data_IF_497993415909
#
_entry.id   IF_497993415909
#
_cell.length_a   1.000
_cell.length_b   1.000
_cell.length_c   1.000
_cell.angle_alpha   90.00
_cell.angle_beta   90.00
_cell.angle_gamma   90.00
#
_symmetry.space_group_name_H-M   'P 1'
#
loop_
_entity.id
_entity.type
_entity.pdbx_description
1 polymer ?
#
# COMPACT_ATOMS: atom_id res chain seq x y z
N UNK A 1 -2.95 25.33 -8.23
CA UNK A 1 -3.50 26.36 -6.96
C UNK A 1 -4.57 25.55 -6.76
N UNK A 2 -5.78 25.02 -7.72
CA UNK A 2 -6.80 24.23 -7.24
C UNK A 2 -6.42 23.02 -6.09
N UNK A 3 -5.68 22.24 -6.34
CA UNK A 3 -4.97 21.03 -4.83
C UNK A 3 -4.89 21.47 -4.01
N UNK A 4 -3.68 22.77 -3.93
CA UNK A 4 -3.62 23.12 -2.86
C UNK A 4 -4.68 24.15 -1.98
N UNK A 5 -5.50 24.13 -2.54
CA UNK A 5 -6.93 24.93 -1.76
C UNK A 5 -7.80 23.53 -1.28
N UNK A 6 -7.32 22.77 -2.43
CA UNK A 6 -8.36 21.46 -1.97
C UNK A 6 -8.02 21.09 -0.79
N UNK A 7 -6.13 20.96 -0.20
CA UNK A 7 -5.96 20.52 1.00
C UNK A 7 -5.83 20.69 1.76
N UNK A 8 -5.43 22.00 1.84
CA UNK A 8 -6.15 22.98 2.84
C UNK A 8 -6.79 22.75 3.29
N UNK A 9 -8.01 22.81 2.52
CA UNK A 9 -9.68 22.95 2.94
C UNK A 9 -10.23 21.41 3.89
N UNK A 10 -9.80 20.49 3.28
CA UNK A 10 -9.57 19.15 3.63
C UNK A 10 -9.02 19.53 5.28
N UNK A 11 -8.38 20.08 5.59
CA UNK A 11 -7.27 19.77 6.80
C UNK A 11 -8.15 20.88 7.77
N UNK A 12 -8.72 21.88 6.95
CA UNK A 12 -9.67 23.12 7.99
C UNK A 12 -10.58 22.33 8.48
N UNK A 13 -11.29 20.90 8.11
CA UNK A 13 -12.15 20.50 8.40
C UNK A 13 -12.04 19.36 9.42
N UNK A 14 -10.51 19.13 10.12
CA UNK A 14 -10.17 18.73 11.32
C UNK A 14 -9.42 19.65 11.78
N UNK A 15 -9.19 19.66 13.39
CA UNK A 15 -8.72 20.66 14.33
C UNK A 15 -7.00 19.92 14.18
N UNK A 16 -5.99 19.43 13.28
CA UNK A 16 -4.68 18.69 12.69
C UNK A 16 -4.17 19.36 11.70
N UNK A 17 -3.27 20.16 11.67
CA UNK A 17 -2.41 20.75 10.56
C UNK A 17 -1.44 19.97 9.63
N UNK A 18 -1.55 18.69 10.56
CA UNK A 18 -0.65 16.96 10.24
C UNK A 18 -1.70 15.99 9.57
N UNK A 19 -2.94 16.50 9.72
CA UNK A 19 -3.88 15.50 9.23
C UNK A 19 -3.60 14.98 7.99
N UNK A 20 -3.07 13.44 7.86
CA UNK A 20 -2.85 12.98 7.18
C UNK A 20 -3.77 12.81 5.35
N UNK A 21 -3.04 13.02 4.62
CA UNK A 21 -3.51 13.61 2.75
C UNK A 21 -3.16 12.48 2.31
N UNK A 22 -3.69 11.34 1.63
CA UNK A 22 -3.28 10.17 0.85
C UNK A 22 -3.29 10.26 -0.52
N UNK A 23 -2.23 10.29 -1.63
CA UNK A 23 -2.44 9.39 -2.68
C UNK A 23 -1.77 8.55 -3.16
N UNK A 24 -2.19 7.93 -4.80
CA UNK A 24 -1.51 6.89 -4.98
C UNK A 24 -0.52 7.64 -6.34
N UNK A 25 0.77 7.97 -5.86
CA UNK A 25 1.61 8.42 -6.58
C UNK A 25 2.80 7.43 -7.61
N UNK A 26 2.61 6.36 -7.58
CA UNK A 26 3.48 5.39 -7.94
C UNK A 26 4.57 5.55 -8.85
N UNK A 27 4.17 6.75 -10.29
CA UNK A 27 4.54 6.69 -11.27
C UNK A 27 3.99 5.06 -12.78
N UNK A 28 4.60 5.48 -13.56
CA UNK A 28 4.18 4.69 -14.89
C UNK A 28 2.15 4.70 -14.97
N UNK A 29 1.41 3.79 -14.78
CA UNK A 29 -0.22 4.00 -15.27
C UNK A 29 -0.51 4.03 -13.98
N UNK A 30 0.04 4.01 -12.94
CA UNK A 30 -0.74 4.21 -11.44
C UNK A 30 0.08 6.00 -10.84
N UNK A 31 -0.59 6.93 -11.62
CA UNK A 31 -0.18 8.14 -11.05
C UNK A 31 -1.40 9.11 -11.18
N UNK A 32 -1.86 9.78 -10.36
CA UNK A 32 -3.16 10.96 -10.50
C UNK A 32 -2.62 12.21 -10.80
N UNK A 33 -1.50 12.68 -10.51
CA UNK A 33 -0.33 13.86 -10.73
C UNK A 33 0.11 13.56 -12.50
N UNK A 34 -0.43 14.02 -13.54
CA UNK A 34 -0.07 13.63 -14.77
C UNK A 34 0.18 14.81 -15.11
N UNK A 35 1.02 14.78 -16.67
CA UNK A 35 1.10 16.01 -17.97
C UNK A 35 0.02 16.26 -18.39
N UNK A 36 -0.63 17.52 -18.85
CA UNK A 36 0.94 18.42 -18.46
C UNK A 36 1.60 19.18 -17.63
N UNK A 37 0.47 19.39 -16.63
CA UNK A 37 0.73 19.93 -15.77
C UNK A 37 1.64 19.15 -14.35
N UNK A 38 2.13 18.01 -14.42
CA UNK A 38 3.36 17.36 -13.62
C UNK A 38 3.94 16.63 -14.84
N UNK A 39 5.28 16.19 -14.43
CA UNK A 39 6.30 15.78 -15.08
C UNK A 39 5.85 14.02 -15.13
N UNK A 40 5.82 13.19 -15.91
CA UNK A 40 5.62 11.77 -15.91
C UNK A 40 6.80 10.72 -15.17
N UNK A 41 6.48 10.58 -14.12
CA UNK A 41 7.65 9.27 -13.70
C UNK A 41 7.60 8.03 -13.87
N UNK A 42 8.53 7.30 -14.05
CA UNK A 42 9.13 6.14 -14.85
C UNK A 42 8.49 4.86 -13.48
N UNK A 43 7.44 3.69 -13.76
CA UNK A 43 6.95 2.83 -13.24
C UNK A 43 8.25 2.33 -12.50
N UNK A 44 8.24 1.03 -11.62
CA UNK A 44 9.31 0.30 -10.55
C UNK A 44 9.94 -0.33 -11.89
N UNK A 45 9.41 -0.91 -12.14
CA UNK A 45 10.43 -2.08 -13.28
C UNK A 45 10.97 -1.26 -14.24
N UNK A 46 11.01 0.12 -14.37
CA UNK A 46 12.05 1.01 -15.60
C UNK A 46 13.67 0.82 -14.57
N UNK A 47 13.24 1.11 -12.81
CA UNK A 47 14.45 1.05 -11.91
C UNK A 47 15.19 -0.38 -11.72
N UNK A 48 14.17 -1.71 -12.09
CA UNK A 48 15.11 -2.68 -11.87
C UNK A 48 15.55 -3.38 -13.47
N UNK A 49 14.69 -2.51 -14.64
CA UNK A 49 16.01 -2.68 -15.78
C UNK A 49 17.35 -2.20 -15.60
N UNK A 50 17.04 -0.70 -14.87
CA UNK A 50 18.31 -0.41 -14.75
C UNK A 50 19.71 -1.16 -13.53
N UNK A 51 18.65 -1.56 -12.67
CA UNK A 51 19.29 -2.09 -11.57
C UNK A 51 20.28 -3.41 -12.38
N UNK A 52 19.50 -4.02 -13.07
CA UNK A 52 20.54 -5.14 -14.47
C UNK A 52 21.46 -4.88 -14.83
N UNK A 53 21.85 -3.67 -15.52
CA UNK A 53 22.92 -2.97 -15.79
C UNK A 53 23.93 -1.86 -15.05
N UNK A 54 23.52 -1.42 -13.78
CA UNK A 54 23.99 -0.90 -12.85
C UNK A 54 23.31 -1.07 -11.24
N UNK A 55 23.70 -1.75 -10.64
CA UNK A 55 22.94 -1.36 -9.67
C UNK A 55 22.99 -0.30 -8.33
N UNK A 56 23.92 0.50 -8.59
CA UNK A 56 24.11 1.85 -7.39
C UNK A 56 23.38 2.68 -8.42
N UNK A 57 23.59 3.05 -10.12
CA UNK A 57 23.23 4.00 -10.35
C UNK A 57 21.34 3.88 -10.24
N UNK A 58 20.80 2.80 -10.42
CA UNK A 58 19.43 2.00 -9.96
C UNK A 58 18.75 2.77 -8.88
N UNK A 59 19.50 2.20 -7.84
CA UNK A 59 19.38 2.73 -5.88
C UNK A 59 19.51 4.07 -5.95
N UNK A 60 20.22 4.66 -6.66
CA UNK A 60 20.31 6.32 -6.45
C UNK A 60 19.07 6.83 -7.36
N UNK A 61 18.82 6.27 -8.66
CA UNK A 61 17.82 6.63 -9.48
C UNK A 61 16.47 6.78 -8.23
N UNK A 62 16.32 5.25 -8.05
CA UNK A 62 14.92 5.31 -7.35
C UNK A 62 14.70 5.84 -5.92
N UNK A 63 16.12 6.49 -5.48
CA UNK A 63 16.08 7.11 -4.16
C UNK A 63 15.20 8.61 -4.95
N UNK A 64 16.38 9.11 -6.16
CA UNK A 64 16.13 10.62 -6.49
C UNK A 64 14.64 10.73 -7.19
N UNK A 65 14.22 9.60 -7.64
CA UNK A 65 12.41 9.63 -8.30
C UNK A 65 12.07 9.81 -7.43
N UNK A 66 12.02 8.76 -5.99
CA UNK A 66 11.46 9.07 -4.48
C UNK A 66 11.14 10.38 -3.69
N UNK A 67 12.61 11.36 -4.37
CA UNK A 67 12.61 12.48 -3.61
C UNK A 67 12.20 13.92 -4.62
N UNK A 68 11.83 13.55 -5.94
CA UNK A 68 10.81 14.33 -6.88
C UNK A 68 9.61 14.09 -6.68
N UNK A 69 9.06 13.37 -6.61
CA UNK A 69 7.93 12.88 -6.37
C UNK A 69 7.63 13.13 -4.70
N UNK A 70 7.99 12.90 -3.81
CA UNK A 70 7.41 13.83 -2.41
C UNK A 70 7.97 15.26 -2.35
N UNK A 71 8.61 16.28 -3.16
CA UNK A 71 8.63 17.28 -4.13
C UNK A 71 7.27 17.86 -4.07
N UNK A 72 7.07 17.29 -5.28
CA UNK A 72 5.59 17.71 -6.20
C UNK A 72 4.35 17.15 -5.32
N UNK A 73 4.49 16.56 -4.26
CA UNK A 73 3.25 16.10 -3.69
C UNK A 73 3.10 17.02 -2.08
N UNK A 74 4.30 17.33 -1.31
CA UNK A 74 4.25 18.14 -0.46
C UNK A 74 4.38 19.59 -0.65
N UNK A 75 4.21 20.06 -2.03
CA UNK A 75 4.25 21.25 -2.62
C UNK A 75 2.52 21.58 -2.58
N UNK A 76 2.10 20.41 -2.41
CA UNK A 76 0.19 20.15 -2.74
C UNK A 76 -0.28 19.92 -1.55
N UNK A 77 0.56 19.98 -0.51
CA UNK A 77 -0.14 19.62 1.25
C UNK A 77 -0.39 17.91 0.83
N UNK A 78 0.04 17.23 0.42
CA UNK A 78 -0.03 15.99 0.37
C UNK A 78 0.90 14.73 1.18
N UNK A 79 1.13 14.69 1.89
CA UNK A 79 2.07 14.17 3.36
C UNK A 79 1.88 12.69 3.52
N UNK A 80 1.24 11.79 2.70
CA UNK A 80 0.94 10.53 2.48
C UNK A 80 1.10 9.95 0.73
N UNK A 81 2.06 9.17 0.12
CA UNK A 81 2.00 8.00 -0.57
C UNK A 81 2.12 6.94 -0.15
N UNK A 82 1.63 6.21 -1.44
CA UNK A 82 0.77 4.95 -1.37
C UNK A 82 2.02 4.14 -1.72
N UNK A 83 3.07 3.89 -1.55
CA UNK A 83 4.41 3.46 -2.31
C UNK A 83 5.55 2.95 -0.96
N UNK A 84 6.45 1.97 -1.33
CA UNK A 84 6.63 1.66 -2.36
C UNK A 84 5.46 -0.04 -2.67
N UNK A 85 5.61 -0.39 -3.66
CA UNK A 85 4.90 -1.84 -4.03
C UNK A 85 6.31 -2.80 -4.06
N UNK A 86 5.99 -3.52 -3.04
CA UNK A 86 6.99 -4.86 -2.90
C UNK A 86 6.33 -6.35 -3.24
N UNK A 87 5.23 -6.25 -3.58
CA UNK A 87 4.74 -7.54 -4.25
C UNK A 87 6.17 -7.95 -5.52
N UNK A 88 6.16 -9.32 -5.37
CA UNK A 88 6.86 -10.17 -6.17
C UNK A 88 6.16 -10.20 -7.07
N UNK A 89 5.74 -10.57 -8.05
CA UNK A 89 5.35 -11.17 -9.64
C UNK A 89 5.91 -12.28 -10.24
N UNK A 90 5.21 -13.57 -9.64
CA UNK A 90 4.82 -14.64 -10.40
C UNK A 90 5.12 -15.31 -11.35
N UNK A 91 5.55 -16.26 -12.07
CA UNK A 91 4.85 -16.84 -13.45
C UNK A 91 3.47 -17.22 -13.40
N UNK A 92 2.67 -16.29 -14.39
CA UNK A 92 1.18 -16.86 -14.02
C UNK A 92 0.33 -16.09 -13.51
N UNK A 93 1.01 -15.28 -12.77
CA UNK A 93 0.06 -14.30 -12.10
C UNK A 93 -0.42 -13.19 -12.59
N UNK A 94 -1.47 -12.55 -12.16
CA UNK A 94 -2.07 -11.86 -13.10
C UNK A 94 -1.46 -10.31 -13.26
N UNK A 95 -1.48 -9.81 -14.46
CA UNK A 95 -0.91 -8.14 -14.72
C UNK A 95 -1.23 -7.18 -13.86
N UNK A 96 -1.97 -7.40 -13.41
CA UNK A 96 -2.07 -6.29 -12.11
C UNK A 96 -0.78 -5.71 -11.88
N UNK A 97 -0.15 -6.44 -11.45
CA UNK A 97 1.31 -5.77 -10.79
C UNK A 97 1.88 -5.54 -11.58
N UNK A 98 2.29 -6.03 -12.64
CA UNK A 98 3.18 -5.66 -13.69
C UNK A 98 3.89 -4.63 -13.50
N UNK A 99 3.97 -4.34 -13.98
CA UNK A 99 5.37 -2.83 -14.09
C UNK A 99 5.09 -2.03 -13.17
N UNK A 100 4.67 -2.16 -11.86
CA UNK A 100 4.12 -1.50 -11.03
C UNK A 100 5.14 -2.15 -9.51
N UNK A 101 5.78 -3.53 -9.82
CA UNK A 101 7.19 -4.20 -9.12
C UNK A 101 8.40 -3.43 -9.54
N UNK A 102 8.98 -3.72 -8.75
CA UNK A 102 10.35 -3.56 -9.10
C UNK A 102 11.58 -5.07 -9.48
N UNK A 103 10.37 -6.07 -9.71
CA UNK A 103 10.89 -7.35 -10.61
C UNK A 103 9.87 -8.62 -9.77
N UNK A 104 10.94 -9.83 -10.38
CA UNK A 104 10.53 -11.04 -9.56
C UNK A 104 11.73 -11.64 -8.81
N UNK A 105 12.64 -10.90 -8.51
CA UNK A 105 13.45 -11.35 -7.30
C UNK A 105 13.32 -10.47 -6.07
N UNK A 106 13.20 -11.22 -4.89
CA UNK A 106 13.05 -10.34 -3.70
C UNK A 106 14.04 -9.59 -3.13
N UNK A 107 15.43 -9.93 -3.68
CA UNK A 107 16.19 -9.31 -3.24
C UNK A 107 16.72 -7.71 -4.05
N UNK A 108 16.26 -7.66 -5.14
CA UNK A 108 15.85 -6.52 -6.08
C UNK A 108 14.84 -5.34 -5.30
N UNK A 109 14.01 -6.42 -5.21
CA UNK A 109 12.79 -5.79 -4.65
C UNK A 109 12.79 -4.70 -3.09
N UNK A 110 13.67 -5.66 -2.41
CA UNK A 110 14.38 -5.02 -0.86
C UNK A 110 14.63 -4.36 -1.23
N UNK A 111 15.67 -3.95 -2.14
CA UNK A 111 17.27 -3.37 -2.69
C UNK A 111 16.76 -1.74 -3.00
N UNK A 112 15.56 -1.55 -3.76
CA UNK A 112 14.67 -0.60 -4.70
C UNK A 112 14.02 0.25 -3.84
N UNK A 113 13.17 -0.90 -3.04
CA UNK A 113 11.56 -0.37 -2.03
C UNK A 113 12.47 0.19 -1.30
N UNK A 114 13.79 -0.08 -0.48
CA UNK A 114 14.15 1.06 0.73
C UNK A 114 14.83 1.93 0.03
N UNK A 115 15.23 2.29 -0.61
CA UNK A 115 15.54 3.17 -1.62
C UNK A 115 14.31 4.05 -2.12
N UNK A 116 13.47 3.83 -2.45
CA UNK A 116 12.07 4.12 -2.63
C UNK A 116 11.28 4.80 -1.21
N UNK A 117 11.36 3.96 -0.14
CA UNK A 117 11.25 4.61 1.42
C UNK A 117 11.87 5.38 1.59
N UNK A 118 13.22 5.67 1.17
CA UNK A 118 14.09 6.51 2.15
C UNK A 118 13.84 7.78 1.34
N UNK A 119 13.64 7.64 0.06
CA UNK A 119 13.68 9.02 -0.68
C UNK A 119 12.38 10.02 -0.72
N UNK A 120 10.72 9.21 -0.23
CA UNK A 120 9.50 9.55 0.10
C UNK A 120 9.93 10.01 1.52
N UNK A 121 10.54 9.75 2.40
CA UNK A 121 10.80 9.99 3.88
C UNK A 121 11.44 11.25 4.19
N UNK A 122 12.54 11.31 3.12
CA UNK A 122 13.78 12.39 3.41
C UNK A 122 12.91 13.65 2.77
N UNK A 123 11.93 13.31 1.70
CA UNK A 123 11.19 14.36 1.06
C UNK A 123 9.79 14.91 2.10
N UNK A 124 10.00 15.05 3.18
CA UNK A 124 8.86 14.95 4.20
C UNK A 124 7.23 14.23 3.89
N UNK A 125 7.49 13.13 3.32
CA UNK A 125 6.01 12.84 2.98
C UNK A 125 6.67 10.88 3.23
N UNK A 126 4.91 10.61 3.97
CA UNK A 126 5.34 9.20 4.42
C UNK A 126 5.22 8.18 3.52
N UNK A 127 5.63 6.70 3.77
CA UNK A 127 5.74 6.25 2.59
C UNK A 127 4.72 4.99 3.18
N UNK A 128 3.79 4.02 2.48
CA UNK A 128 2.95 2.98 2.25
C UNK A 128 3.47 2.09 1.85
N UNK A 129 3.82 0.88 2.34
CA UNK A 129 4.48 0.19 1.84
C UNK A 129 3.15 -0.93 1.38
N UNK A 130 3.24 -1.66 0.39
CA UNK A 130 2.33 -2.93 -0.09
C UNK A 130 2.15 -3.82 -1.17
N UNK A 131 1.62 -4.99 -1.05
CA UNK A 131 0.27 -4.80 -0.30
C UNK A 131 0.77 -6.39 0.42
N UNK A 132 0.73 -5.61 1.80
CA UNK A 132 0.93 -6.87 2.48
C UNK A 132 0.06 -8.18 2.65
N UNK A 133 -0.18 -9.54 3.34
CA UNK A 133 1.37 -9.91 2.96
C UNK A 133 1.95 -10.42 1.55
N UNK A 134 1.66 -9.86 0.19
CA UNK A 134 2.40 -10.25 -0.81
C UNK A 134 0.87 -10.33 -1.82
N UNK A 135 1.01 -9.55 -2.95
CA UNK A 135 -0.05 -9.71 -4.10
C UNK A 135 0.31 -10.37 -5.18
N UNK A 136 1.57 -10.49 -5.52
CA UNK A 136 2.48 -10.67 -6.50
C UNK A 136 1.93 -12.04 -7.19
N UNK A 137 1.09 -12.97 -6.34
CA UNK A 137 1.14 -14.53 -7.07
C UNK A 137 -0.60 -14.87 -7.34
N UNK A 138 -1.37 -13.04 -7.43
CA UNK A 138 -2.53 -13.60 -7.19
C UNK A 138 -2.93 -13.32 -9.05
N UNK A 139 -3.81 -14.60 -9.22
CA UNK A 139 -4.24 -15.12 -10.23
C UNK A 139 -5.50 -14.28 -11.00
N UNK A 140 -5.97 -13.09 -10.32
CA UNK A 140 -7.14 -12.43 -10.89
C UNK A 140 -6.81 -10.78 -10.10
N UNK A 141 -7.55 -9.97 -10.90
CA UNK A 141 -7.60 -8.10 -10.66
C UNK A 141 -8.36 -8.42 -9.28
N UNK A 142 -7.80 -8.22 -7.94
CA UNK A 142 -8.66 -7.81 -6.94
C UNK A 142 -9.65 -6.62 -7.06
N UNK A 143 -9.55 -5.80 -7.93
CA UNK A 143 -10.75 -4.74 -8.24
C UNK A 143 -11.92 -5.64 -8.97
N UNK A 144 -11.55 -6.71 -9.65
CA UNK A 144 -12.93 -7.30 -10.05
C UNK A 144 -13.67 -8.70 -9.44
N UNK A 145 -12.36 -9.80 -8.51
CA UNK A 145 -12.62 -10.95 -8.02
C UNK A 145 -11.67 -10.69 -6.90
N UNK A 146 -11.80 -11.79 -5.77
CA UNK A 146 -11.18 -12.21 -5.08
C UNK A 146 -10.04 -12.90 -5.30
N UNK A 147 -9.08 -12.38 -5.66
CA UNK A 147 -7.81 -13.39 -5.47
C UNK A 147 -7.52 -14.50 -4.75
N UNK A 148 -7.47 -15.58 -5.01
CA UNK A 148 -6.81 -16.68 -4.14
C UNK A 148 -5.17 -17.73 -4.63
N UNK A 149 -4.60 -17.58 -3.79
CA UNK A 149 -3.17 -17.78 -3.30
C UNK A 149 -3.26 -19.37 -2.84
N UNK A 150 -2.60 -20.65 -3.60
CA UNK A 150 -2.22 -21.63 -2.88
C UNK A 150 -1.26 -22.49 -2.56
N UNK A 151 -0.54 -21.53 -2.86
CA UNK A 151 0.83 -21.39 -2.26
C UNK A 151 1.18 -22.16 -0.87
N UNK A 152 2.16 -22.97 -0.25
CA UNK A 152 2.63 -23.51 0.98
C UNK A 152 2.77 -21.71 1.63
N UNK A 153 3.03 -22.01 3.34
CA UNK A 153 3.81 -21.11 4.00
C UNK A 153 5.17 -20.74 3.54
N UNK A 154 6.15 -21.57 3.57
CA UNK A 154 7.22 -21.84 3.48
C UNK A 154 7.79 -21.21 2.40
N UNK A 155 7.10 -21.18 1.12
CA UNK A 155 7.18 -20.27 -0.14
C UNK A 155 6.66 -19.08 -0.11
N UNK A 156 5.65 -19.04 0.32
CA UNK A 156 5.35 -17.32 0.99
C UNK A 156 5.86 -16.44 1.67
N UNK A 157 6.84 -17.26 2.70
CA UNK A 157 7.66 -16.79 3.42
C UNK A 157 8.85 -16.01 3.32
N UNK A 158 9.38 -17.43 2.18
CA UNK A 158 10.79 -16.91 1.07
C UNK A 158 10.89 -16.37 0.47
N UNK A 159 9.79 -16.33 -0.02
CA UNK A 159 9.27 -15.04 -1.57
C UNK A 159 8.69 -13.52 -1.59
N UNK A 160 7.31 -13.89 -0.45
CA UNK A 160 6.57 -12.64 -0.56
C UNK A 160 6.95 -11.38 1.07
N UNK A 161 6.76 -12.94 1.71
CA UNK A 161 6.79 -12.16 2.93
C UNK A 161 8.07 -11.49 3.41
N UNK A 162 9.40 -12.08 3.28
CA UNK A 162 10.69 -11.82 2.55
C UNK A 162 10.76 -9.99 2.63
N UNK A 163 10.24 -9.58 1.32
CA UNK A 163 10.27 -7.93 0.95
C UNK A 163 9.59 -7.25 2.22
N UNK A 164 8.73 -7.08 2.89
CA UNK A 164 7.94 -6.70 3.91
C UNK A 164 8.49 -7.05 5.39
N UNK A 165 9.40 -8.08 5.86
CA UNK A 165 10.10 -8.19 6.73
C UNK A 165 11.57 -7.41 6.75
N UNK A 166 11.87 -7.15 5.22
CA UNK A 166 13.17 -6.67 5.23
C UNK A 166 12.91 -5.42 5.25
N UNK A 167 11.49 -4.68 5.40
CA UNK A 167 11.35 -3.46 5.34
C UNK A 167 10.36 -3.13 6.61
N UNK A 168 10.20 -4.08 7.83
CA UNK A 168 9.14 -3.72 8.45
C UNK A 168 8.99 -2.43 9.27
N UNK A 169 9.98 -1.79 9.65
CA UNK A 169 10.20 -0.64 10.03
C UNK A 169 9.68 0.72 8.89
N UNK A 170 8.79 0.41 7.52
CA UNK A 170 8.11 1.31 7.62
C UNK A 170 7.01 2.12 8.09
N UNK A 171 6.86 3.15 8.09
CA UNK A 171 5.67 3.85 9.23
C UNK A 171 4.30 3.09 9.03
N UNK A 172 4.13 2.72 7.41
CA UNK A 172 2.72 2.24 7.07
C UNK A 172 2.54 0.93 6.24
N UNK A 173 1.64 0.54 5.82
CA UNK A 173 1.34 -1.00 5.37
C UNK A 173 -0.17 -1.05 4.83
N UNK A 174 0.02 -1.19 3.60
CA UNK A 174 -1.52 -1.31 3.23
C UNK A 174 -1.89 -2.71 3.22
N UNK A 175 -2.90 -3.41 3.23
CA UNK A 175 -3.45 -5.14 2.82
C UNK A 175 -3.53 -5.24 1.76
N UNK A 176 -3.37 -6.59 1.02
CA UNK A 176 -3.97 -7.39 0.01
C UNK A 176 -5.46 -7.54 0.57
N UNK A 177 -6.42 -7.37 -0.67
CA UNK A 177 -7.32 -8.02 -1.04
C UNK A 177 -7.39 -9.87 -1.04
N UNK A 178 -6.49 -10.25 -0.84
CA UNK A 178 -6.33 -11.46 -1.44
C UNK A 178 -6.42 -12.91 -0.54
N UNK A 179 -6.62 -14.02 -0.53
CA UNK A 179 -7.20 -15.50 -0.13
C UNK A 179 -5.80 -15.97 -0.13
N UNK A 180 -5.17 -16.36 0.94
CA UNK A 180 -3.96 -17.10 1.50
C UNK A 180 -4.61 -18.64 2.19
N UNK A 181 -4.96 -19.27 0.66
CA UNK A 181 -5.56 -20.69 1.25
C UNK A 181 -4.91 -22.17 2.12
N UNK A 182 -3.78 -21.76 2.68
CA UNK A 182 -2.29 -22.50 3.45
C UNK A 182 -2.69 -21.31 4.71
N UNK A 183 -3.24 -20.31 4.48
CA UNK A 183 -2.90 -19.81 6.14
C UNK A 183 -4.62 -19.49 6.41
N UNK A 184 -5.39 -18.87 5.76
CA UNK A 184 -6.84 -19.03 6.23
C UNK A 184 -7.35 -18.71 4.43
N UNK A 185 -8.09 -20.02 4.58
CA UNK A 185 -8.63 -20.08 3.24
C UNK A 185 -10.36 -19.38 3.10
N UNK A 186 -10.71 -18.73 4.21
CA UNK A 186 -11.82 -18.29 4.28
C UNK A 186 -12.34 -16.92 4.20
N UNK A 187 -11.10 -16.03 4.39
CA UNK A 187 -10.60 -14.91 4.43
C UNK A 187 -9.47 -14.12 4.10
N UNK A 188 -9.74 -13.20 3.29
CA UNK A 188 -8.71 -12.16 2.63
C UNK A 188 -7.98 -11.88 3.39
N UNK A 189 -6.63 -11.27 3.40
CA UNK A 189 -5.91 -10.91 4.41
C UNK A 189 -6.05 -9.74 5.32
N UNK A 190 -7.21 -8.82 4.26
CA UNK A 190 -7.55 -7.33 4.99
C UNK A 190 -8.57 -7.83 6.06
N UNK A 191 -9.20 -8.83 6.39
CA UNK A 191 -10.42 -9.18 6.96
C UNK A 191 -9.92 -10.37 7.59
N UNK A 192 -8.69 -11.30 7.72
CA UNK A 192 -8.19 -11.97 8.40
C UNK A 192 -7.54 -11.56 9.78
N UNK A 193 -8.20 -12.25 10.96
CA UNK A 193 -7.46 -11.97 11.98
C UNK A 193 -6.22 -12.88 12.24
N UNK A 194 -6.16 -14.04 11.61
CA UNK A 194 -5.04 -14.77 11.59
C UNK A 194 -4.37 -14.26 10.71
N UNK A 195 -4.45 -14.12 9.54
CA UNK A 195 -3.19 -13.23 8.73
C UNK A 195 -2.51 -12.25 9.01
N UNK A 196 -3.15 -11.48 9.77
CA UNK A 196 -3.06 -10.28 10.04
C UNK A 196 -2.06 -10.08 11.99
N UNK A 197 -2.63 -11.37 12.71
CA UNK A 197 -2.04 -11.61 14.12
C UNK A 197 -0.74 -12.29 13.92
N UNK A 198 -0.70 -13.53 12.93
CA UNK A 198 -0.29 -14.29 12.95
C UNK A 198 1.03 -14.49 11.73
N UNK A 199 0.89 -13.46 10.88
CA UNK A 199 1.72 -13.03 9.69
C UNK A 199 2.56 -11.73 9.26
N UNK A 200 1.33 -10.91 9.30
CA UNK A 200 1.59 -9.37 9.61
C UNK A 200 2.40 -9.15 10.67
N UNK A 201 1.76 -8.99 12.11
CA UNK A 201 2.40 -8.57 13.27
C UNK A 201 3.44 -9.71 13.28
N UNK A 202 3.25 -11.12 13.29
CA UNK A 202 4.05 -12.07 13.79
C UNK A 202 5.16 -12.72 13.02
N UNK A 203 5.27 -13.17 12.09
CA UNK A 203 6.41 -13.01 11.19
C UNK A 203 6.83 -12.35 10.63
N UNK A 204 6.30 -11.19 9.87
CA UNK A 204 7.11 -9.98 9.08
C UNK A 204 7.39 -8.84 10.60
N UNK A 205 6.97 -8.85 11.35
CA UNK A 205 6.97 -8.55 12.58
C UNK A 205 7.03 -7.12 12.29
N UNK A 206 6.14 -6.75 11.28
CA UNK A 206 5.43 -5.16 11.31
C UNK A 206 4.62 -4.59 12.26
N UNK A 207 4.90 -3.56 12.47
CA UNK A 207 4.30 -3.23 14.09
C UNK A 207 4.30 -1.51 13.58
N UNK A 208 4.29 -1.03 12.38
CA UNK A 208 3.58 0.31 12.34
C UNK A 208 2.02 0.49 11.91
N UNK A 209 0.99 1.73 11.16
CA UNK A 209 0.00 1.63 10.93
C UNK A 209 -0.34 1.08 10.00
N UNK A 210 -1.49 0.06 10.17
CA UNK A 210 -2.43 -0.87 9.40
C UNK A 210 -3.39 -0.26 8.59
N UNK A 211 -3.53 -0.33 7.11
CA UNK A 211 -4.40 0.19 6.42
C UNK A 211 -4.28 -0.68 5.72
N UNK A 212 -6.68 -1.35 5.44
CA UNK A 212 -7.03 -2.18 4.40
C UNK A 212 -6.60 -1.28 2.93
N UNK A 213 -6.72 -1.94 2.44
CA UNK A 213 -6.79 -1.69 0.62
C UNK A 213 -8.19 -1.09 0.73
N UNK A 214 -8.78 -0.57 -0.76
CA UNK A 214 -9.73 0.28 -0.66
C UNK A 214 -11.31 -0.39 -0.68
N UNK A 215 -11.84 -0.38 0.28
CA UNK A 215 -13.09 -1.26 0.67
C UNK A 215 -14.00 -1.09 -0.57
N UNK A 216 -13.81 -0.51 -1.16
CA UNK A 216 -15.10 -0.19 -2.63
C UNK A 216 -14.78 -1.59 -3.62
N UNK A 217 -13.82 -2.32 -3.47
CA UNK A 217 -12.93 -2.99 -4.69
C UNK A 217 -14.28 -4.48 -4.27
N UNK A 218 -14.44 -4.98 -6.12
CA UNK A 218 -15.03 -6.05 -5.79
C UNK A 218 -14.57 -7.47 -5.04
N UNK A 219 -13.54 -7.67 -4.88
CA UNK A 219 -13.13 -8.58 -3.97
C UNK A 219 -13.41 -8.88 -2.62
N UNK A 220 -14.24 -7.92 -1.76
CA UNK A 220 -15.01 -7.68 -0.82
C UNK A 220 -16.37 -7.80 -0.82
N UNK A 221 -17.05 -8.99 -0.33
CA UNK A 221 -18.07 -9.02 -0.66
C UNK A 221 -19.41 -8.28 0.92
N UNK A 222 -20.33 -7.96 0.56
CA UNK A 222 -21.16 -7.30 1.28
C UNK A 222 -21.37 -5.76 1.36
N UNK A 223 -21.53 -5.45 2.77
CA UNK A 223 -21.90 -3.86 3.06
C UNK A 223 -20.82 -3.39 3.19
N UNK A 224 -20.52 -2.31 2.78
CA UNK A 224 -19.49 -1.65 3.38
C UNK A 224 -19.01 -0.96 4.39
N UNK A 225 -20.06 -1.29 5.25
CA UNK A 225 -19.65 -1.28 7.01
C UNK A 225 -19.51 -2.15 7.21
N UNK A 226 -20.02 -3.23 7.36
CA UNK A 226 -19.99 -4.91 7.54
C UNK A 226 -18.47 -5.20 6.70
N UNK A 227 -17.94 -4.41 5.69
CA UNK A 227 -16.32 -4.57 5.39
C UNK A 227 -15.31 -3.50 6.39
N UNK A 228 -15.89 -2.50 6.42
CA UNK A 228 -15.08 -1.81 7.48
C UNK A 228 -15.16 -2.21 8.70
N UNK A 229 -16.12 -2.47 9.72
CA UNK A 229 -16.14 -2.80 10.37
C UNK A 229 -15.18 -5.00 10.81
N UNK A 230 -14.98 -5.33 9.86
CA UNK A 230 -14.27 -7.01 9.61
C UNK A 230 -12.96 -6.27 9.87
N UNK A 231 -12.58 -5.32 8.62
CA UNK A 231 -11.22 -5.54 8.63
C UNK A 231 -10.68 -4.43 9.83
N UNK A 232 -11.45 -3.72 10.33
CA UNK A 232 -10.93 -2.65 11.84
C UNK A 232 -10.91 -4.43 12.79
N UNK A 233 -11.83 -4.67 13.21
CA UNK A 233 -11.97 -6.27 13.81
C UNK A 233 -10.77 -7.45 13.60
N UNK A 234 -10.38 -7.52 12.63
CA UNK A 234 -8.92 -8.23 11.57
C UNK A 234 -8.10 -7.64 12.66
N UNK A 235 -7.62 -6.14 12.99
CA UNK A 235 -6.36 -6.07 13.18
C UNK A 235 -5.99 -4.43 12.74
N UNK A 236 -6.93 -4.00 10.93
CA UNK A 236 -6.30 -2.62 10.88
C UNK A 236 -6.50 -1.76 11.78
N UNK A 237 -5.78 -0.67 11.60
CA UNK A 237 -5.83 0.20 12.77
C UNK A 237 -6.52 1.25 11.37
N UNK A 238 -6.78 1.51 10.33
CA UNK A 238 -7.33 2.58 9.42
C UNK A 238 -7.64 1.29 8.25
N UNK A 239 -8.89 2.12 7.80
CA UNK A 239 -9.62 1.56 6.34
C UNK A 239 -9.89 2.72 5.49
N UNK A 240 -9.35 2.53 4.50
CA UNK A 240 -9.96 2.95 2.72
C UNK A 240 -10.63 3.02 2.51
N UNK A 241 -11.66 4.37 1.74
CA UNK A 241 -12.73 4.10 0.86
C UNK A 241 -12.10 5.25 -0.11
N UNK A 242 -12.00 4.93 -1.56
CA UNK A 242 -11.44 5.69 -2.63
C UNK A 242 -12.42 6.27 -3.60
N UNK A 243 -13.78 5.89 -3.79
CA UNK A 243 -14.75 6.21 -4.81
C UNK A 243 -15.75 7.89 -4.46
N UNK A 244 -15.45 8.01 -3.42
CA UNK A 244 -16.25 9.43 -3.29
C UNK A 244 -17.65 9.63 -2.97
N UNK A 245 -17.80 8.46 -2.64
CA UNK A 245 -19.59 8.32 -3.19
C UNK A 245 -19.61 8.68 -1.44
N UNK A 246 -20.31 9.79 -1.49
CA UNK A 246 -20.84 10.32 -0.25
C UNK A 246 -21.87 9.22 1.10
N UNK A 247 -22.95 8.19 0.91
CA UNK A 247 -23.15 7.65 1.19
C UNK A 247 -22.36 6.34 1.52
N UNK A 248 -21.78 5.88 1.00
CA UNK A 248 -20.91 4.74 1.23
C UNK A 248 -19.33 5.37 2.04
N UNK A 249 -19.23 6.32 1.93
CA UNK A 249 -18.18 7.42 2.92
C UNK A 249 -18.98 7.02 4.46
N UNK A 250 -20.12 7.73 4.44
CA UNK A 250 -20.61 7.04 5.67
C UNK A 250 -21.05 6.50 6.38
N UNK A 251 -21.03 5.34 5.82
CA UNK A 251 -21.29 4.21 5.97
C UNK A 251 -20.38 3.04 6.58
N UNK A 252 -18.95 3.71 5.78
CA UNK A 252 -17.75 3.31 6.25
C UNK A 252 -17.30 3.84 7.56
N UNK A 253 -17.53 5.51 7.72
CA UNK A 253 -17.48 6.42 8.75
C UNK A 253 -18.11 5.57 10.38
N UNK A 254 -19.20 5.17 9.82
CA UNK A 254 -19.64 4.96 11.12
C UNK A 254 -19.15 3.55 12.02
N UNK A 255 -18.61 3.16 11.37
CA UNK A 255 -18.02 1.78 12.26
C UNK A 255 -16.41 2.07 12.58
N UNK A 256 -15.77 3.38 12.21
CA UNK A 256 -15.14 3.97 13.26
C UNK A 256 -15.15 4.26 14.31
N UNK A 257 -13.78 3.81 14.97
CA UNK A 257 -14.31 3.67 16.48
C UNK A 257 -13.70 5.70 16.94
N UNK A 258 -14.80 6.11 17.78
CA UNK A 258 -14.68 7.30 18.58
C UNK A 258 -13.51 7.35 19.15
N UNK A 259 -12.77 8.67 19.15
CA UNK A 259 -11.33 8.91 20.15
C UNK A 259 -11.49 8.35 21.06
N UNK A 260 -12.69 7.98 22.13
CA UNK A 260 -12.46 7.47 23.39
C UNK A 260 -12.02 5.93 23.49
N UNK A 261 -12.32 5.12 22.21
CA UNK A 261 -11.33 3.95 21.89
C UNK A 261 -9.96 3.59 21.63
N UNK A 262 -9.47 4.55 21.30
CA UNK A 262 -8.19 4.53 20.51
C UNK A 262 -7.01 4.02 22.09
N UNK A 263 -6.90 3.13 22.43
CA UNK A 263 -5.58 2.51 23.20
C UNK A 263 -4.72 2.88 22.17
N UNK A 264 -3.64 3.62 22.60
CA UNK A 264 -2.66 3.52 21.50
C UNK A 264 -1.74 2.57 22.21
N UNK A 265 -1.50 1.59 21.22
CA UNK A 265 -0.34 0.41 21.25
C UNK A 265 0.82 0.80 21.61
N UNK A 266 0.78 0.60 23.04
CA UNK A 266 1.98 0.70 23.79
C UNK A 266 3.05 0.02 23.88
#
# INVERSE_FOLDING_TARGET
EQLRALTAALRATVDDAHAPILIDQEGGRVARLKPPHWRARPPAARFAALHAENPEIAREATYLNARLIAHDLHELGINVDCLPVLDVPQANAHDIIGDRAFGTDPAIVIELGRARIEGLMDGGVLPVMKHIPGHGRAGADSHLALPRVATDVAELSAVDFVTFRSLDTCPMAMTAHVVYDSIDPQRPATTSPKVIRDVIRGEIGFDGLLMSDDLSMKALDGPLSVRARAALFAGCDLVLHCNGDMDEMQSVASEAPTNQSFVARS
#
